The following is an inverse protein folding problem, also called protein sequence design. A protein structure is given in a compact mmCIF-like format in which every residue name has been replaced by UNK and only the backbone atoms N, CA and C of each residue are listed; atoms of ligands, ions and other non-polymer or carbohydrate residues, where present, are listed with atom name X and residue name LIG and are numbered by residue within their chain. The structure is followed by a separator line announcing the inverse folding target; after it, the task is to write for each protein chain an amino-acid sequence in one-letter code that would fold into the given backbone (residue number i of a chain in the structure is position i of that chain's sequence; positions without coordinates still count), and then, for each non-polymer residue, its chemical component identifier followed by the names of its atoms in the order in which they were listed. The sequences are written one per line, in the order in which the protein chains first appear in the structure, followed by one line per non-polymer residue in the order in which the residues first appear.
data_IF_641378105765
#
_entry.id   IF_641378105765
#
_cell.length_a   1.000
_cell.length_b   1.000
_cell.length_c   1.000
_cell.angle_alpha   90.00
_cell.angle_beta   90.00
_cell.angle_gamma   90.00
#
_symmetry.space_group_name_H-M   'P 1'
#
loop_
_entity.id
_entity.type
_entity.pdbx_description
1 polymer ?
#
# COMPACT_ATOMS: atom_id res chain seq x y z
N UNK A 1 -50.24 60.90 37.40
CA UNK A 1 -49.21 59.54 37.96
C UNK A 1 -49.14 58.69 37.01
N UNK A 2 -48.10 58.45 36.05
CA UNK A 2 -48.30 57.19 35.52
C UNK A 2 -47.39 56.30 35.83
N UNK A 3 -47.88 54.92 36.72
CA UNK A 3 -47.51 54.12 37.16
C UNK A 3 -46.78 53.44 35.39
N UNK A 4 -45.04 52.88 35.76
CA UNK A 4 -44.25 52.21 34.97
C UNK A 4 -44.54 50.47 35.50
N UNK A 5 -44.81 49.69 34.33
CA UNK A 5 -45.15 48.07 34.70
C UNK A 5 -43.51 47.79 35.05
N UNK A 6 -43.40 47.18 36.26
CA UNK A 6 -42.43 46.41 36.64
C UNK A 6 -41.18 45.99 35.77
N UNK A 7 -39.82 45.76 35.55
CA UNK A 7 -39.45 45.50 34.77
C UNK A 7 -38.90 43.96 35.72
N UNK A 8 -39.29 43.03 34.88
CA UNK A 8 -39.60 41.83 35.32
C UNK A 8 -38.01 41.34 35.29
N UNK A 9 -36.88 41.96 36.40
CA UNK A 9 -35.91 41.09 36.82
C UNK A 9 -36.03 39.70 37.16
N UNK A 10 -36.62 39.03 35.49
CA UNK A 10 -35.98 37.21 36.32
C UNK A 10 -34.93 37.02 36.23
N UNK A 11 -34.79 37.23 37.66
CA UNK A 11 -33.14 36.74 37.91
C UNK A 11 -32.78 35.01 37.54
N UNK A 12 -32.09 34.98 36.53
CA UNK A 12 -31.89 33.49 36.74
C UNK A 12 -32.31 32.35 38.14
N UNK A 13 -32.97 31.38 37.58
CA UNK A 13 -33.21 30.21 39.10
C UNK A 13 -31.94 29.61 39.21
N UNK A 14 -31.20 29.73 40.40
CA UNK A 14 -30.20 28.53 41.02
C UNK A 14 -29.95 27.26 40.50
N UNK A 15 -31.60 26.48 39.63
CA UNK A 15 -31.87 25.70 38.87
C UNK A 15 -31.12 25.75 37.50
N UNK A 16 -31.68 26.93 36.50
CA UNK A 16 -31.42 26.92 34.91
C UNK A 16 -29.89 27.14 34.96
N UNK A 17 -28.95 27.75 35.76
CA UNK A 17 -27.84 28.13 35.88
C UNK A 17 -27.15 26.51 35.67
N UNK A 18 -27.39 25.45 36.91
CA UNK A 18 -27.18 24.14 37.04
C UNK A 18 -27.57 23.31 35.79
N UNK A 19 -28.27 23.42 35.45
CA UNK A 19 -29.11 22.49 33.89
C UNK A 19 -28.44 23.12 32.74
N UNK A 20 -27.89 24.47 32.79
CA UNK A 20 -27.58 25.32 31.79
C UNK A 20 -25.67 24.63 31.84
N UNK A 21 -24.95 24.78 32.97
CA UNK A 21 -23.84 23.89 33.25
C UNK A 21 -23.56 22.44 33.18
N UNK A 22 -24.76 22.01 33.15
CA UNK A 22 -24.93 20.10 32.92
C UNK A 22 -24.94 19.86 31.24
N UNK A 23 -25.59 20.77 29.99
CA UNK A 23 -26.02 20.80 28.93
C UNK A 23 -24.49 21.12 28.53
N UNK A 24 -24.08 22.12 28.43
CA UNK A 24 -22.70 22.79 28.23
C UNK A 24 -21.91 22.05 28.25
N UNK A 25 -21.69 20.81 29.60
CA UNK A 25 -20.36 19.57 29.52
C UNK A 25 -20.79 18.84 29.04
N UNK A 26 -21.85 18.16 28.38
CA UNK A 26 -22.37 17.12 27.97
C UNK A 26 -22.17 17.69 25.71
N UNK A 27 -22.36 18.69 26.07
CA UNK A 27 -21.69 19.21 24.60
C UNK A 27 -20.30 19.03 24.33
N UNK A 28 -19.60 19.51 25.39
CA UNK A 28 -18.21 19.88 25.28
C UNK A 28 -17.72 18.45 25.07
N UNK A 29 -17.97 17.45 26.15
CA UNK A 29 -17.62 16.48 26.04
C UNK A 29 -17.95 15.27 24.54
N UNK A 30 -19.15 15.70 23.98
CA UNK A 30 -19.46 15.15 22.86
C UNK A 30 -18.80 15.49 21.77
N UNK A 31 -18.81 16.65 21.83
CA UNK A 31 -17.51 17.15 20.69
C UNK A 31 -16.20 17.08 20.65
N UNK A 32 -15.68 16.80 22.14
CA UNK A 32 -14.08 16.12 22.01
C UNK A 32 -14.31 14.80 21.42
N UNK A 33 -14.96 14.03 21.92
CA UNK A 33 -15.04 12.66 21.23
C UNK A 33 -15.49 12.22 19.18
N UNK A 34 -16.17 13.53 18.99
CA UNK A 34 -16.23 13.69 17.53
C UNK A 34 -14.85 14.02 16.94
N UNK A 35 -14.45 14.89 17.65
CA UNK A 35 -13.10 15.65 17.45
C UNK A 35 -11.74 14.97 16.92
N UNK A 36 -12.12 13.35 18.56
CA UNK A 36 -10.49 12.24 18.55
C UNK A 36 -11.25 11.46 17.01
N UNK A 37 -12.66 11.21 17.27
CA UNK A 37 -12.97 10.68 16.16
C UNK A 37 -12.49 10.73 14.91
N UNK A 38 -12.65 12.33 14.09
CA UNK A 38 -13.15 12.71 13.01
C UNK A 38 -11.48 12.68 12.46
N UNK A 39 -10.77 13.10 13.81
CA UNK A 39 -9.29 13.12 13.62
C UNK A 39 -8.29 12.10 12.91
N UNK A 40 -8.87 11.10 14.36
CA UNK A 40 -8.26 9.54 13.71
C UNK A 40 -8.99 8.99 12.50
N UNK A 41 -9.82 9.08 12.00
CA UNK A 41 -10.75 9.04 10.70
C UNK A 41 -9.78 9.66 9.37
N UNK A 42 -9.62 10.84 9.66
CA UNK A 42 -8.84 11.71 8.69
C UNK A 42 -7.12 11.39 8.50
N UNK A 43 -6.60 10.70 9.52
CA UNK A 43 -5.32 9.70 9.26
C UNK A 43 -5.05 8.99 8.71
N UNK A 44 -6.24 8.02 9.24
CA UNK A 44 -6.45 6.76 8.36
C UNK A 44 -6.18 6.98 7.18
N UNK A 45 -7.20 7.85 6.77
CA UNK A 45 -7.71 7.96 5.05
C UNK A 45 -6.23 8.67 4.61
N UNK A 46 -5.37 9.57 4.49
CA UNK A 46 -4.72 9.99 4.50
C UNK A 46 -3.09 8.68 4.55
N UNK A 47 -3.14 8.17 5.61
CA UNK A 47 -2.21 6.94 5.44
C UNK A 47 -2.46 6.12 4.00
N UNK A 48 -3.82 5.71 3.90
CA UNK A 48 -4.19 5.06 3.04
C UNK A 48 -3.71 5.53 1.38
N UNK A 49 -3.78 6.75 1.24
CA UNK A 49 -3.53 7.64 -0.39
C UNK A 49 -1.98 7.94 -0.30
N UNK A 50 -1.67 8.16 1.14
CA UNK A 50 0.34 8.01 0.76
C UNK A 50 0.58 6.73 0.85
N UNK A 51 -0.01 5.48 1.16
CA UNK A 51 0.51 4.31 0.87
C UNK A 51 -0.04 4.07 -0.72
N UNK A 52 -0.91 4.47 -1.47
CA UNK A 52 -1.72 4.12 -2.53
C UNK A 52 -1.20 4.85 -3.39
N UNK A 53 -0.03 5.85 -3.22
CA UNK A 53 0.56 6.84 -4.23
C UNK A 53 2.05 5.81 -3.67
N UNK A 54 2.70 6.11 -2.93
CA UNK A 54 4.03 5.11 -2.62
C UNK A 54 3.85 3.77 -3.47
N UNK A 55 2.61 3.47 -3.80
CA UNK A 55 2.71 2.05 -4.25
C UNK A 55 2.85 2.09 -5.81
N UNK A 56 1.98 3.06 -6.52
CA UNK A 56 2.21 3.71 -7.53
C UNK A 56 3.27 4.18 -8.03
N UNK A 57 4.23 4.72 -7.51
CA UNK A 57 5.50 5.29 -7.45
C UNK A 57 6.36 3.78 -7.36
N UNK A 58 6.27 3.02 -7.02
CA UNK A 58 6.71 1.99 -6.62
C UNK A 58 6.54 0.96 -7.89
N UNK A 59 5.28 1.10 -8.83
CA UNK A 59 5.31 0.51 -10.07
C UNK A 59 5.73 1.29 -11.01
N UNK A 60 6.16 2.37 -10.92
CA UNK A 60 6.44 3.67 -11.79
C UNK A 60 7.93 3.21 -11.99
N UNK A 61 8.90 3.38 -10.56
CA UNK A 61 10.06 2.83 -10.90
C UNK A 61 10.24 1.18 -11.55
N UNK A 62 9.55 0.09 -11.56
CA UNK A 62 8.96 -0.84 -12.01
C UNK A 62 9.13 -0.86 -13.18
N UNK A 63 7.91 0.07 -13.73
CA UNK A 63 8.12 0.29 -15.12
C UNK A 63 9.29 0.76 -16.02
N UNK A 64 9.75 1.43 -15.52
CA UNK A 64 11.70 1.88 -16.15
C UNK A 64 12.58 0.75 -15.92
N UNK A 65 12.29 -0.47 -15.57
CA UNK A 65 13.06 -1.45 -15.78
C UNK A 65 12.90 -2.15 -16.76
N UNK A 66 14.06 -2.49 -17.62
CA UNK A 66 14.23 -3.73 -18.35
C UNK A 66 13.76 -5.38 -17.20
N UNK A 67 13.42 -6.41 -18.07
CA UNK A 67 13.21 -7.45 -17.41
C UNK A 67 14.21 -8.09 -16.90
N UNK A 68 15.53 -7.51 -17.49
CA UNK A 68 17.07 -8.40 -16.96
C UNK A 68 16.75 -7.79 -15.37
N UNK A 69 16.87 -6.16 -15.55
CA UNK A 69 17.07 -5.42 -14.54
C UNK A 69 16.00 -5.41 -13.28
N UNK A 70 14.62 -6.53 -14.05
CA UNK A 70 13.94 -6.50 -12.26
C UNK A 70 14.65 -7.98 -11.49
N UNK A 71 15.80 -8.36 -12.29
CA UNK A 71 16.13 -9.64 -11.39
C UNK A 71 17.93 -9.30 -10.88
N UNK A 72 18.24 -8.13 -11.49
CA UNK A 72 19.73 -7.91 -11.11
C UNK A 72 19.96 -7.54 -9.35
N UNK A 73 21.12 -8.41 -8.84
CA UNK A 73 20.75 -8.60 -7.64
C UNK A 73 20.07 -9.50 -6.40
N UNK A 74 19.36 -9.98 -7.21
CA UNK A 74 18.35 -10.72 -6.69
C UNK A 74 18.88 -12.11 -6.71
N UNK A 75 19.41 -12.71 -5.37
CA UNK A 75 19.91 -13.83 -5.37
C UNK A 75 18.50 -14.96 -4.80
N UNK A 76 18.83 -16.75 -5.12
CA UNK A 76 17.75 -17.18 -4.37
C UNK A 76 17.84 -17.45 -2.94
N UNK A 77 18.90 -17.03 -2.32
CA UNK A 77 19.01 -17.36 -0.69
C UNK A 77 18.00 -15.75 -0.48
N UNK A 78 18.21 -14.79 -1.55
CA UNK A 78 18.06 -13.08 -0.52
C UNK A 78 16.26 -13.55 -1.05
N UNK A 79 16.16 -13.96 -1.89
CA UNK A 79 14.72 -13.93 -2.98
C UNK A 79 13.83 -14.98 -1.64
N UNK A 80 14.29 -15.90 -1.21
CA UNK A 80 13.48 -16.96 -0.03
C UNK A 80 13.61 -16.45 1.40
N UNK A 81 14.83 -15.38 1.56
CA UNK A 81 14.64 -14.95 2.96
C UNK A 81 13.87 -13.31 3.11
N UNK A 82 13.09 -13.26 1.56
CA UNK A 82 12.51 -12.05 2.00
C UNK A 82 10.84 -12.23 3.09
N UNK A 83 11.10 -11.02 3.22
CA UNK A 83 10.11 -10.77 4.23
C UNK A 83 8.71 -10.59 3.37
N UNK A 84 7.85 -11.70 3.95
CA UNK A 84 6.46 -10.89 2.97
C UNK A 84 5.08 -10.50 3.82
N UNK A 85 5.55 -9.18 2.93
CA UNK A 85 4.09 -7.94 3.78
C UNK A 85 2.86 -8.84 4.01
N UNK A 86 2.01 -8.47 4.54
CA UNK A 86 0.46 -8.54 4.84
C UNK A 86 -0.72 -8.70 3.28
N UNK A 87 -0.59 -9.56 3.00
CA UNK A 87 -1.79 -9.49 1.48
C UNK A 87 -0.94 -10.08 0.14
N UNK A 88 0.31 -9.91 0.67
CA UNK A 88 1.62 -10.45 -1.23
C UNK A 88 1.30 -11.68 -1.13
N UNK A 89 0.15 -12.55 -0.30
CA UNK A 89 0.12 -13.88 -0.40
C UNK A 89 -0.32 -14.55 -1.83
N UNK A 90 -1.81 -13.77 -1.76
CA UNK A 90 -2.69 -13.55 -3.02
C UNK A 90 -2.04 -13.62 -4.68
N UNK A 91 -0.98 -12.50 -4.09
CA UNK A 91 -0.27 -12.18 -5.94
C UNK A 91 0.96 -13.54 -5.89
N UNK A 92 1.53 -14.29 -4.61
CA UNK A 92 2.98 -14.86 -4.74
C UNK A 92 2.32 -16.23 -4.64
N UNK A 93 0.76 -16.50 -4.52
CA UNK A 93 0.73 -18.35 -4.83
C UNK A 93 0.99 -19.07 -5.78
N UNK A 94 2.02 -19.85 -5.39
CA UNK A 94 2.28 -21.13 -6.22
C UNK A 94 1.92 -21.37 -7.66
N UNK A 95 0.96 -21.64 -6.96
CA UNK A 95 -0.31 -21.81 -8.72
C UNK A 95 -0.13 -20.68 -9.52
N UNK A 96 -0.24 -19.34 -9.05
CA UNK A 96 -0.53 -18.03 -9.96
C UNK A 96 1.45 -17.44 -10.33
N UNK A 97 2.28 -17.73 -9.71
CA UNK A 97 3.22 -16.65 -9.35
C UNK A 97 4.51 -17.82 -9.12
N UNK A 98 5.58 -17.82 -9.75
CA UNK A 98 7.36 -19.03 -9.49
C UNK A 98 7.84 -17.88 -9.36
N UNK A 99 8.20 -17.64 -7.78
CA UNK A 99 10.01 -16.45 -7.65
C UNK A 99 10.39 -16.61 -8.44
N UNK A 100 11.23 -15.95 -9.09
CA UNK A 100 12.47 -15.79 -10.12
C UNK A 100 13.74 -14.61 -9.33
N UNK A 101 14.66 -15.36 -9.48
CA UNK A 101 16.20 -14.67 -9.30
C UNK A 101 17.25 -14.57 -10.24
N UNK A 102 18.13 -13.44 -10.17
CA UNK A 102 19.00 -13.72 -10.96
C UNK A 102 19.75 -15.03 -11.08
N UNK A 103 20.01 -15.60 -12.48
CA UNK A 103 20.86 -16.71 -12.42
C UNK A 103 22.48 -16.35 -12.78
N UNK A 104 23.53 -17.16 -11.38
CA UNK A 104 24.67 -16.34 -11.20
C UNK A 104 25.79 -16.63 -12.71
N UNK A 105 24.83 -17.22 -13.54
CA UNK A 105 25.36 -17.43 -15.08
C UNK A 105 25.64 -15.74 -15.73
N UNK A 106 24.41 -15.36 -15.22
CA UNK A 106 24.58 -13.84 -16.03
C UNK A 106 24.66 -12.63 -15.70
N UNK A 107 26.50 -12.59 -16.07
CA UNK A 107 27.35 -11.97 -16.28
C UNK A 107 26.73 -10.43 -17.27
N UNK A 108 26.63 -9.44 -16.29
CA UNK A 108 26.12 -7.95 -17.08
C UNK A 108 24.88 -7.35 -16.50
N UNK A 109 24.56 -7.45 -15.53
CA UNK A 109 23.51 -7.22 -14.84
C UNK A 109 24.10 -5.55 -14.35
N UNK A 110 22.84 -4.81 -14.83
CA UNK A 110 22.74 -3.44 -14.56
C UNK A 110 23.51 -2.77 -12.95
N UNK A 111 24.22 -2.13 -12.83
CA UNK A 111 24.56 -1.65 -11.29
C UNK A 111 23.60 -1.94 -10.38
N UNK A 112 23.59 -1.98 -9.02
CA UNK A 112 22.27 -2.28 -7.83
C UNK A 112 22.15 -1.37 -7.88
N UNK A 113 22.37 -0.10 -8.14
CA UNK A 113 21.52 1.41 -8.05
C UNK A 113 20.06 1.10 -8.76
N UNK A 114 19.80 0.78 -9.93
CA UNK A 114 18.86 0.53 -11.06
C UNK A 114 18.11 -0.58 -10.37
N UNK A 115 18.24 -1.55 -9.30
CA UNK A 115 17.99 -3.32 -9.15
C UNK A 115 16.56 -3.05 -8.51
N UNK A 116 15.76 -4.16 -7.94
CA UNK A 116 14.25 -4.01 -7.15
C UNK A 116 15.08 -4.62 -5.64
N UNK A 117 15.74 -3.98 -4.86
CA UNK A 117 15.97 -4.51 -3.37
C UNK A 117 14.93 -5.94 -2.94
N UNK A 118 15.38 -6.85 -2.54
CA UNK A 118 15.03 -7.86 -1.45
C UNK A 118 13.96 -7.82 0.29
N UNK A 119 14.85 -6.05 0.29
CA UNK A 119 14.78 -5.88 1.57
C UNK A 119 13.80 -4.55 1.77
N UNK A 120 12.88 -4.48 2.82
CA UNK A 120 11.99 -3.58 2.53
C UNK A 120 12.99 -2.38 2.62
N UNK A 121 12.49 -0.95 1.83
CA UNK A 121 12.74 -0.04 1.66
C UNK A 121 12.02 0.94 2.63
N UNK A 122 12.65 2.04 3.46
CA UNK A 122 12.29 2.79 4.20
C UNK A 122 12.18 4.29 2.99
N UNK A 123 10.57 4.81 3.32
CA UNK A 123 10.52 5.86 2.09
C UNK A 123 10.04 6.94 3.07
N UNK A 124 10.56 8.39 2.87
CA UNK A 124 10.64 9.68 3.52
C UNK A 124 8.72 9.82 2.96
N UNK A 125 7.95 10.43 4.07
CA UNK A 125 6.68 11.45 3.33
C UNK A 125 6.71 12.40 3.88
N UNK A 126 6.74 13.45 3.12
CA UNK A 126 6.69 14.92 4.40
C UNK A 126 7.40 14.98 5.27
N UNK A 127 8.79 14.62 5.16
CA UNK A 127 10.12 14.96 6.32
C UNK A 127 9.56 14.00 7.46
N UNK A 128 8.79 13.31 8.01
CA UNK A 128 8.52 11.94 8.93
C UNK A 128 9.55 10.84 8.71
N UNK A 129 10.04 10.49 9.77
CA UNK A 129 10.76 9.60 9.66
C UNK A 129 10.00 8.38 9.18
N UNK A 130 10.81 7.42 8.32
CA UNK A 130 10.43 6.44 7.68
C UNK A 130 9.01 5.78 8.16
N UNK A 131 8.15 5.90 8.24
CA UNK A 131 6.72 5.56 8.45
C UNK A 131 6.34 4.35 7.15
N UNK A 132 6.26 4.30 6.04
CA UNK A 132 6.60 3.08 5.12
C UNK A 132 7.54 3.05 4.93
N UNK A 133 7.38 1.19 4.22
CA UNK A 133 8.04 0.98 3.94
C UNK A 133 7.91 0.13 2.14
N UNK A 134 8.72 0.35 1.27
CA UNK A 134 8.19 -0.91 0.05
C UNK A 134 9.09 -1.77 -0.11
N UNK A 135 8.07 -2.94 -0.92
CA UNK A 135 8.88 -4.17 -0.72
C UNK A 135 8.54 -4.68 -2.13
N UNK A 136 9.30 -4.93 -3.10
CA UNK A 136 9.19 -5.31 -4.60
C UNK A 136 9.51 -7.08 -4.37
N UNK A 137 8.59 -7.72 -4.90
CA UNK A 137 8.03 -8.86 -5.46
C UNK A 137 8.04 -9.37 -6.81
N UNK A 138 9.56 -10.42 -7.41
CA UNK A 138 9.21 -10.91 -8.34
C UNK A 138 9.17 -12.37 -8.92
N UNK A 139 8.21 -12.63 -9.75
CA UNK A 139 7.49 -13.99 -9.86
C UNK A 139 7.60 -13.89 -11.42
N UNK A 140 7.20 -15.05 -11.98
CA UNK A 140 7.32 -15.44 -13.19
C UNK A 140 5.77 -15.99 -13.50
N UNK A 141 5.63 -15.85 -14.54
CA UNK A 141 4.00 -16.78 -14.84
C UNK A 141 4.08 -16.80 -16.16
N UNK A 142 2.62 -17.58 -16.94
CA UNK A 142 2.75 -17.68 -18.42
C UNK A 142 1.03 -17.43 -18.62
N UNK A 143 1.12 -16.66 -19.60
CA UNK A 143 -0.11 -16.59 -20.29
C UNK A 143 -0.69 -17.57 -21.29
N UNK A 144 -1.70 -17.47 -22.14
CA UNK A 144 -2.69 -17.74 -22.97
C UNK A 144 -2.48 -16.88 -24.10
N UNK A 145 -1.48 -16.58 -25.23
CA UNK A 145 -2.04 -15.46 -26.23
C UNK A 145 -3.28 -14.78 -26.53
N UNK A 146 -4.18 -16.15 -26.58
CA UNK A 146 -5.53 -15.44 -26.39
C UNK A 146 -6.09 -14.47 -25.21
N UNK A 147 -5.45 -14.42 -24.29
CA UNK A 147 -5.73 -13.65 -23.07
C UNK A 147 -6.19 -14.98 -21.91
N UNK A 148 -6.48 -14.26 -20.75
CA UNK A 148 -6.91 -15.08 -19.83
C UNK A 148 -5.77 -14.92 -18.55
N UNK A 149 -5.82 -15.86 -17.09
CA UNK A 149 -4.71 -15.68 -16.48
C UNK A 149 -3.47 -15.93 -16.72
N UNK A 150 -2.27 -15.22 -15.91
CA UNK A 150 -0.93 -15.64 -15.54
C UNK A 150 -0.66 -16.76 -14.91
N UNK A 151 -0.45 -17.37 -15.08
CA UNK A 151 -0.09 -18.79 -13.93
C UNK A 151 0.88 -19.08 -14.23
N UNK A 152 1.90 -20.46 -13.01
CA UNK A 152 2.66 -20.74 -13.07
C UNK A 152 2.21 -22.36 -14.31
N UNK A 153 2.75 -22.61 -15.33
CA UNK A 153 2.53 -24.28 -15.98
C UNK A 153 3.78 -24.88 -16.23
N UNK A 154 3.64 -26.26 -16.01
CA UNK A 154 5.06 -27.16 -16.36
C UNK A 154 5.24 -26.70 -17.69
N UNK A 155 6.51 -27.17 -17.98
CA UNK A 155 7.35 -26.32 -18.86
C UNK A 155 7.11 -27.27 -20.52
N UNK A 156 6.51 -28.18 -20.62
CA UNK A 156 5.78 -28.75 -21.63
C UNK A 156 4.35 -27.94 -22.48
N UNK A 157 3.96 -26.99 -21.81
CA UNK A 157 2.79 -26.55 -21.73
C UNK A 157 3.29 -24.61 -21.43
N UNK A 158 4.29 -24.60 -21.71
CA UNK A 158 4.67 -23.43 -22.03
C UNK A 158 4.42 -22.69 -23.50
N UNK A 159 4.82 -23.77 -24.50
CA UNK A 159 4.20 -23.56 -26.15
C UNK A 159 3.27 -22.39 -26.28
N UNK A 160 3.47 -21.67 -27.02
CA UNK A 160 2.06 -21.05 -27.19
C UNK A 160 1.79 -20.10 -26.36
N UNK A 161 3.00 -19.96 -25.40
CA UNK A 161 2.11 -18.73 -23.66
C UNK A 161 3.43 -18.00 -24.27
N UNK A 162 2.75 -16.69 -23.64
CA UNK A 162 3.41 -15.36 -23.17
C UNK A 162 3.73 -15.59 -21.91
N UNK A 163 5.29 -15.94 -21.22
CA UNK A 163 6.12 -15.79 -20.36
C UNK A 163 6.20 -14.06 -20.26
N UNK A 164 5.88 -13.87 -18.53
CA UNK A 164 5.86 -12.60 -18.22
C UNK A 164 5.91 -12.59 -16.52
N UNK A 165 7.06 -11.59 -16.33
CA UNK A 165 7.23 -11.23 -14.84
C UNK A 165 6.37 -10.80 -14.28
N UNK A 166 5.83 -11.37 -13.04
CA UNK A 166 4.11 -10.69 -12.18
C UNK A 166 5.50 -10.02 -10.72
N UNK A 167 5.15 -8.89 -11.04
CA UNK A 167 6.13 -7.62 -10.46
C UNK A 167 4.78 -7.31 -9.07
N UNK A 168 5.42 -7.50 -7.92
CA UNK A 168 4.18 -7.27 -6.89
C UNK A 168 5.24 -6.19 -5.70
N UNK A 169 4.44 -4.52 -5.87
CA UNK A 169 4.92 -3.73 -4.93
C UNK A 169 4.03 -4.10 -3.79
N UNK A 170 4.47 -3.90 -2.39
CA UNK A 170 3.95 -3.90 -1.32
C UNK A 170 4.00 -2.85 -0.41
N UNK A 171 3.42 -1.93 0.03
CA UNK A 171 3.76 -0.44 0.79
C UNK A 171 2.98 -0.67 2.45
N UNK A 172 3.94 -1.07 3.49
CA UNK A 172 3.55 -1.20 4.45
C UNK A 172 3.84 -0.01 5.27
N UNK A 173 2.61 0.18 6.65
CA UNK A 173 2.98 1.05 7.70
C UNK A 173 2.23 0.70 9.13
N UNK A 174 2.61 0.97 10.46
CA UNK A 174 2.30 0.59 11.35
C UNK A 174 1.13 1.25 11.06
N UNK A 175 0.04 0.79 12.01
CA UNK A 175 -1.02 1.36 12.48
C UNK A 175 -1.82 -0.24 13.86
N UNK A 176 -2.85 0.86 14.60
CA UNK A 176 -3.34 -0.05 15.04
C UNK A 176 -4.78 -0.84 14.44
N UNK A 177 -4.88 -0.01 12.96
CA UNK A 177 -6.30 -0.15 12.99
C UNK A 177 -6.04 -1.33 11.73
N UNK A 178 -5.19 -2.19 11.52
CA UNK A 178 -4.70 -3.44 10.96
C UNK A 178 -4.38 -4.72 11.72
N UNK A 179 -5.31 -5.63 11.44
CA UNK A 179 -4.79 -6.89 12.13
C UNK A 179 -3.07 -7.20 11.95
N UNK A 180 -2.69 -7.42 13.37
CA UNK A 180 -0.99 -7.22 13.71
C UNK A 180 -0.06 -5.75 13.98
N UNK A 181 -0.98 -4.82 13.78
CA UNK A 181 -0.73 -3.71 14.09
C UNK A 181 0.23 -3.33 12.72
N UNK A 182 0.26 -3.44 11.57
CA UNK A 182 0.77 -3.23 10.40
C UNK A 182 -0.24 -2.87 9.28
N UNK A 183 -0.32 -2.00 8.52
CA UNK A 183 -1.42 -2.37 7.67
C UNK A 183 -0.53 -2.67 6.01
N UNK A 184 -1.04 -3.07 5.10
CA UNK A 184 -0.12 -3.08 3.81
C UNK A 184 -1.15 -2.72 2.78
N UNK A 185 -0.62 -1.54 1.35
CA UNK A 185 -1.49 -1.26 0.25
C UNK A 185 -0.42 -2.31 -0.59
N UNK A 186 -0.89 -3.30 -1.30
CA UNK A 186 -0.31 -4.31 -2.25
C UNK A 186 -0.77 -3.97 -3.85
N UNK A 187 -0.05 -3.52 -4.44
CA UNK A 187 -0.49 -4.09 -6.45
C UNK A 187 0.76 -4.94 -7.11
N UNK A 188 0.38 -5.15 -8.14
CA UNK A 188 0.92 -6.07 -9.01
C UNK A 188 0.92 -5.88 -10.52
N UNK A 189 2.06 -5.55 -11.35
CA UNK A 189 1.48 -6.32 -12.57
C UNK A 189 2.54 -6.82 -13.70
N UNK A 190 1.99 -6.96 -14.19
CA UNK A 190 2.57 -7.99 -15.50
C UNK A 190 3.62 -7.11 -16.47
N UNK A 191 4.69 -7.61 -16.69
CA UNK A 191 6.08 -7.78 -17.20
C UNK A 191 6.73 -8.15 -18.23
N UNK A 192 6.42 -8.08 -20.01
CA UNK A 192 7.73 -9.29 -20.27
C UNK A 192 9.06 -9.42 -19.84
N UNK A 193 9.65 -10.37 -20.02
CA UNK A 193 11.40 -10.61 -19.71
C UNK A 193 11.82 -9.72 -20.71
N UNK A 194 11.82 -9.62 -21.72
CA UNK A 194 12.12 -8.81 -22.88
C UNK A 194 12.27 -7.46 -23.43
N UNK A 195 12.88 -7.18 -23.89
CA UNK A 195 12.77 -5.39 -24.58
C UNK A 195 11.44 -5.16 -25.62
N UNK A 196 10.92 -6.24 -26.16
CA UNK A 196 10.05 -6.46 -26.85
C UNK A 196 8.46 -6.34 -25.95
N UNK A 197 7.92 -5.38 -25.54
CA UNK A 197 6.79 -4.95 -24.98
C UNK A 197 6.10 -6.14 -26.31
N UNK A 198 4.92 -6.90 -25.77
CA UNK A 198 4.11 -7.88 -26.77
C UNK A 198 3.63 -7.17 -27.25
N UNK A 199 3.45 -6.63 -28.61
CA UNK A 199 2.94 -5.94 -29.28
C UNK A 199 1.19 -6.60 -29.44
N UNK A 200 0.60 -5.69 -28.75
CA UNK A 200 -0.94 -6.06 -28.81
C UNK A 200 -1.45 -5.65 -30.25
N UNK A 201 -1.06 -6.45 -30.87
CA UNK A 201 -1.84 -6.24 -32.21
C UNK A 201 -3.11 -6.63 -32.58
N UNK A 202 -3.38 -5.21 -32.57
CA UNK A 202 -5.04 -4.99 -32.86
C UNK A 202 -5.20 -5.40 -34.30
#
# INVERSE_FOLDING_TARGET
MRARPGRDDDGHTLLETLVSLGILATVLAALTLFYLASTAATRRQADAQAATQLAVSGMERVSLLTGAALLAGRTEQAVRQQVRAPGVDAYLDPAKTALVWQDPAATGGPAAALSLPTSPQPVLVGGAPTKFRQSWYVGECWRPASGGDCVVVPADQRAGRVHLYRVVVAVTWPSRDCPGGTCAQVTAMLRAPGSADPTFGL
#
